data_IF_652899574375
#
_entry.id   IF_652899574375
#
_cell.length_a   1.000
_cell.length_b   1.000
_cell.length_c   1.000
_cell.angle_alpha   90.00
_cell.angle_beta   90.00
_cell.angle_gamma   90.00
#
_symmetry.space_group_name_H-M   'P 1'
#
loop_
_entity.id
_entity.type
_entity.pdbx_description
1 polymer ?
#
# COMPACT_ATOMS: atom_id res chain seq x y z
N UNK A 1 -3.39 10.79 13.64
CA UNK A 1 -2.87 11.38 12.29
C UNK A 1 -2.61 10.42 11.24
N UNK A 2 -2.19 9.15 11.07
CA UNK A 2 -2.36 8.18 10.29
C UNK A 2 -3.67 7.95 10.51
N UNK A 3 -4.55 7.58 11.31
CA UNK A 3 -5.78 7.15 10.89
C UNK A 3 -6.64 7.78 10.01
N UNK A 4 -6.73 9.16 9.80
CA UNK A 4 -7.51 9.69 8.88
C UNK A 4 -7.01 9.76 7.57
N UNK A 5 -5.78 9.41 7.17
CA UNK A 5 -5.36 8.98 6.11
C UNK A 5 -5.80 7.49 5.75
N UNK A 6 -6.02 6.12 6.43
CA UNK A 6 -6.61 5.42 5.98
C UNK A 6 -8.02 5.26 5.47
N UNK A 7 -8.97 6.42 6.12
CA UNK A 7 -10.45 6.34 5.99
C UNK A 7 -9.96 7.40 4.74
N UNK A 8 -9.50 8.82 4.36
CA UNK A 8 -9.79 9.28 3.32
C UNK A 8 -9.34 8.54 2.37
N UNK A 9 -8.26 7.88 2.19
CA UNK A 9 -8.16 7.06 0.65
C UNK A 9 -8.64 5.71 0.54
N UNK A 10 -9.78 5.22 1.62
CA UNK A 10 -10.78 4.36 1.53
C UNK A 10 -9.96 2.62 1.23
N UNK A 11 -8.98 2.75 2.33
CA UNK A 11 -8.69 1.55 2.71
C UNK A 11 -8.67 0.98 4.70
N UNK A 12 -9.27 -0.18 4.67
CA UNK A 12 -9.75 -0.74 5.97
C UNK A 12 -7.92 -0.89 6.75
N UNK A 13 -8.18 -0.92 7.80
CA UNK A 13 -7.09 -0.67 8.69
C UNK A 13 -6.36 -1.99 8.82
N UNK A 14 -7.17 -2.89 8.75
CA UNK A 14 -6.40 -4.15 8.02
C UNK A 14 -5.68 -4.15 6.98
N UNK A 15 -5.94 -3.64 6.11
CA UNK A 15 -4.82 -3.62 4.81
C UNK A 15 -3.56 -3.07 5.23
N UNK A 16 -3.74 -2.03 5.92
CA UNK A 16 -2.44 -0.77 6.10
C UNK A 16 -1.77 -1.73 7.21
N UNK A 17 -2.39 -2.80 8.24
CA UNK A 17 -1.44 -3.65 8.99
C UNK A 17 -1.14 -4.65 7.93
N UNK A 18 -1.41 -4.93 6.89
CA UNK A 18 -0.71 -5.82 6.08
C UNK A 18 0.36 -5.02 5.55
N UNK A 19 0.51 -3.85 5.07
CA UNK A 19 1.24 -3.19 4.17
C UNK A 19 2.45 -3.18 5.13
N UNK A 20 1.89 -2.82 6.46
CA UNK A 20 3.45 -2.91 7.71
C UNK A 20 3.87 -3.66 8.28
N UNK A 21 3.63 -5.09 7.98
CA UNK A 21 3.88 -5.89 8.00
C UNK A 21 4.03 -7.10 7.29
N UNK A 22 4.64 -6.21 5.57
CA UNK A 22 5.26 -6.86 4.17
C UNK A 22 4.32 -7.86 4.25
N UNK A 23 3.22 -8.44 4.42
CA UNK A 23 2.21 -9.13 4.01
C UNK A 23 1.84 -8.75 2.44
N UNK A 24 1.26 -9.77 1.81
CA UNK A 24 0.43 -9.83 0.53
C UNK A 24 -0.53 -8.70 0.59
N UNK A 25 -0.74 -7.44 -0.21
CA UNK A 25 -1.53 -6.73 -1.28
C UNK A 25 -2.22 -6.42 -1.67
N UNK A 26 -3.71 -6.27 -2.13
CA UNK A 26 -4.31 -6.18 -3.26
C UNK A 26 -3.67 -4.42 -4.20
N UNK A 27 -3.05 -4.90 -5.48
CA UNK A 27 -3.19 -3.51 -6.45
C UNK A 27 -4.10 -2.36 -6.38
N UNK A 28 -5.27 -2.92 -5.93
CA UNK A 28 -5.98 -1.98 -5.59
C UNK A 28 -5.91 -0.47 -4.74
N UNK A 29 -5.14 -1.57 -3.24
CA UNK A 29 -5.20 -0.97 -2.23
C UNK A 29 -3.96 0.04 -2.41
N UNK A 30 -3.15 -0.28 -3.47
CA UNK A 30 -1.62 0.50 -3.39
C UNK A 30 -2.31 1.36 -4.81
N UNK A 31 -2.95 1.37 -5.49
CA UNK A 31 -3.52 2.29 -6.26
C UNK A 31 -4.24 3.57 -5.72
N UNK A 32 -5.10 2.98 -4.28
CA UNK A 32 -5.66 4.54 -3.65
C UNK A 32 -5.04 4.74 -2.95
N UNK A 33 -3.85 4.44 -2.28
CA UNK A 33 -2.73 4.82 -1.76
C UNK A 33 -1.91 6.12 -2.88
N UNK A 34 -1.71 5.77 -4.05
CA UNK A 34 -1.32 6.71 -5.05
C UNK A 34 -2.07 7.97 -5.33
N UNK A 35 -3.22 7.48 -5.81
CA UNK A 35 -4.10 8.92 -5.87
C UNK A 35 -4.57 9.63 -4.51
N UNK A 36 -4.56 9.20 -3.52
CA UNK A 36 -4.17 10.07 -2.18
C UNK A 36 -3.09 10.87 -2.04
N UNK A 37 -2.16 10.24 -2.23
CA UNK A 37 -0.31 10.46 -2.41
C UNK A 37 -0.11 11.79 -3.22
N UNK A 38 -0.96 11.67 -4.71
CA UNK A 38 -0.62 11.79 -5.97
C UNK A 38 0.42 11.54 -6.24
N UNK A 39 1.08 10.38 -6.12
CA UNK A 39 1.90 9.88 -6.54
C UNK A 39 1.91 8.54 -7.46
N UNK A 40 3.38 7.76 -8.13
CA UNK A 40 3.30 6.50 -8.89
C UNK A 40 3.30 5.38 -8.04
N UNK A 41 2.87 4.70 -8.34
CA UNK A 41 3.51 3.33 -7.70
C UNK A 41 4.76 2.85 -7.49
N UNK A 42 5.12 3.29 -8.25
CA UNK A 42 7.02 2.86 -8.70
C UNK A 42 7.71 4.22 -7.93
N UNK A 43 7.03 4.69 -7.27
CA UNK A 43 7.31 5.78 -6.14
C UNK A 43 7.68 5.16 -4.92
N UNK A 44 6.75 4.40 -4.58
CA UNK A 44 6.22 3.65 -3.18
C UNK A 44 6.40 2.51 -3.47
N UNK A 45 6.69 1.45 -4.10
CA UNK A 45 6.85 0.13 -4.17
C UNK A 45 7.70 -0.49 -4.92
N UNK A 46 8.85 -1.02 -4.27
CA UNK A 46 9.98 -1.68 -5.09
C UNK A 46 9.62 -3.13 -5.69
N UNK A 47 10.08 -3.13 -7.04
CA UNK A 47 10.07 -5.12 -7.23
C UNK A 47 11.09 -5.26 -7.23
N UNK A 48 11.07 -6.29 -6.20
CA UNK A 48 12.23 -7.88 -5.88
C UNK A 48 11.97 -9.03 -6.43
N UNK A 49 13.05 -9.31 -7.20
CA UNK A 49 13.09 -10.49 -7.27
C UNK A 49 13.03 -11.81 -6.75
N UNK A 50 12.01 -12.91 -6.78
CA UNK A 50 11.81 -14.39 -6.21
C UNK A 50 12.98 -14.53 -6.04
N UNK A 51 13.70 -14.51 -5.24
CA UNK A 51 14.78 -16.06 -5.33
C UNK A 51 14.11 -17.21 -4.84
N UNK A 52 13.76 -18.25 -5.95
CA UNK A 52 13.69 -19.63 -5.56
C UNK A 52 14.82 -19.99 -5.41
N UNK A 53 15.11 -20.57 -4.26
CA UNK A 53 16.48 -21.10 -3.38
C UNK A 53 15.89 -22.95 -3.90
#
# INVERSE_FOLDING_TARGET
MFCLYAEDAGISSASIARISKGENVNTETLLRICQYLECNIKDICEVKQIKNN
#
